data_IF_732256087651
#
_entry.id   IF_732256087651
#
_cell.length_a   1.000
_cell.length_b   1.000
_cell.length_c   1.000
_cell.angle_alpha   90.00
_cell.angle_beta   90.00
_cell.angle_gamma   90.00
#
_symmetry.space_group_name_H-M   'P 1'
#
loop_
_entity.id
_entity.type
_entity.pdbx_description
1 polymer ?
#
# COMPACT_ATOMS: atom_id res chain seq x y z
N UNK A 1 -11.86 -35.52 21.58
CA UNK A 1 -12.57 -34.09 21.93
C UNK A 1 -11.36 -32.93 21.64
N UNK A 2 -11.61 -31.99 20.63
CA UNK A 2 -12.43 -31.72 19.78
C UNK A 2 -11.87 -30.36 18.72
N UNK A 3 -12.05 -30.92 17.52
CA UNK A 3 -11.98 -30.11 16.54
C UNK A 3 -12.99 -29.05 16.40
N UNK A 4 -12.37 -27.63 16.30
CA UNK A 4 -13.98 -26.54 16.17
C UNK A 4 -13.49 -25.74 14.77
N UNK A 5 -14.09 -26.87 13.98
CA UNK A 5 -14.29 -26.26 12.49
C UNK A 5 -15.11 -24.89 12.56
N UNK A 6 -14.32 -23.92 12.20
CA UNK A 6 -14.64 -22.40 11.69
C UNK A 6 -16.35 -22.48 10.82
N UNK A 7 -17.47 -22.09 11.86
CA UNK A 7 -18.65 -22.19 10.56
C UNK A 7 -18.85 -20.48 10.00
N UNK A 8 -18.62 -20.90 8.16
CA UNK A 8 -18.50 -19.73 7.49
C UNK A 8 -20.34 -19.32 6.96
N UNK A 9 -20.52 -18.50 8.00
CA UNK A 9 -21.92 -17.62 7.58
C UNK A 9 -22.02 -17.36 6.56
N UNK A 10 -22.45 -18.14 5.16
CA UNK A 10 -22.86 -17.80 3.91
C UNK A 10 -24.64 -16.79 4.30
N UNK A 11 -24.02 -15.55 3.65
CA UNK A 11 -25.46 -15.20 3.35
C UNK A 11 -26.12 -15.04 2.11
N UNK A 12 -27.48 -15.44 2.18
CA UNK A 12 -27.81 -15.67 0.43
C UNK A 12 -28.65 -14.92 0.61
N UNK A 13 -28.79 -13.35 -0.56
CA UNK A 13 -29.60 -12.69 -0.89
C UNK A 13 -30.60 -13.04 -2.09
N UNK A 14 -31.55 -13.77 -2.08
CA UNK A 14 -32.46 -14.18 -3.57
C UNK A 14 -33.21 -12.95 -4.48
N UNK A 15 -32.44 -12.84 -5.35
CA UNK A 15 -32.82 -11.97 -6.77
C UNK A 15 -34.22 -12.84 -7.16
N UNK A 16 -35.41 -12.22 -7.36
CA UNK A 16 -36.67 -12.50 -7.88
C UNK A 16 -36.55 -12.15 -8.95
N UNK A 17 -36.29 -12.63 -10.38
CA UNK A 17 -36.81 -12.41 -11.40
C UNK A 17 -38.19 -13.40 -11.77
N UNK A 18 -38.41 -12.54 -12.73
CA UNK A 18 -39.80 -13.62 -13.19
C UNK A 18 -39.52 -13.90 -14.52
N UNK A 19 -39.12 -15.05 -14.58
CA UNK A 19 -38.84 -15.95 -15.83
C UNK A 19 -38.33 -17.09 -15.37
N UNK A 20 -38.53 -18.28 -14.92
CA UNK A 20 -38.02 -19.80 -14.63
C UNK A 20 -37.14 -19.97 -15.23
N UNK A 21 -36.25 -20.18 -14.54
CA UNK A 21 -34.76 -20.19 -14.41
C UNK A 21 -34.52 -19.74 -13.20
N UNK A 22 -33.95 -20.80 -11.94
CA UNK A 22 -32.91 -20.17 -10.79
C UNK A 22 -31.63 -20.71 -11.21
N UNK A 23 -30.59 -19.88 -11.79
CA UNK A 23 -29.24 -19.90 -11.81
C UNK A 23 -28.81 -19.33 -10.68
N UNK A 24 -27.89 -20.41 -9.49
CA UNK A 24 -27.22 -19.83 -8.28
C UNK A 24 -26.45 -19.52 -9.08
N UNK A 25 -26.41 -18.07 -9.05
CA UNK A 25 -25.40 -17.61 -8.93
C UNK A 25 -24.27 -17.65 -7.92
N UNK A 26 -23.10 -18.29 -7.38
CA UNK A 26 -22.51 -18.14 -6.34
C UNK A 26 -22.21 -16.63 -6.48
N UNK A 27 -21.98 -15.66 -5.59
CA UNK A 27 -21.55 -14.24 -5.45
C UNK A 27 -20.33 -14.83 -4.49
N UNK A 28 -19.24 -14.54 -4.71
CA UNK A 28 -17.70 -15.06 -4.13
C UNK A 28 -17.95 -13.59 -3.12
N UNK A 29 -17.41 -14.25 -2.11
CA UNK A 29 -17.12 -13.30 -1.08
C UNK A 29 -16.80 -11.95 -1.24
N UNK A 30 -17.31 -10.91 -1.13
CA UNK A 30 -16.75 -9.55 -1.68
C UNK A 30 -15.44 -9.63 -0.32
N UNK A 31 -14.12 -9.55 -1.43
CA UNK A 31 -13.03 -9.67 -1.45
C UNK A 31 -12.63 -8.19 -1.49
N UNK A 32 -12.66 -7.35 -0.35
CA UNK A 32 -12.39 -5.88 -0.74
C UNK A 32 -11.20 -6.19 -1.85
N UNK A 33 -11.56 -5.91 -3.36
CA UNK A 33 -10.25 -5.86 -4.17
C UNK A 33 -10.28 -4.52 -4.32
N UNK A 34 -8.80 -4.29 -3.75
CA UNK A 34 -8.17 -2.95 -3.60
C UNK A 34 -7.67 -2.81 -5.37
N UNK A 35 -7.50 -1.46 -5.54
CA UNK A 35 -7.50 -1.18 -6.74
C UNK A 35 -5.61 -1.46 -7.26
N UNK A 36 -4.77 -2.05 -6.63
CA UNK A 36 -3.89 -2.75 -6.59
C UNK A 36 -3.57 -3.64 -6.25
N UNK A 37 -3.41 -4.84 -7.38
CA UNK A 37 -3.52 -6.55 -6.75
C UNK A 37 -1.90 -6.51 -6.07
N UNK A 38 -2.03 -7.20 -5.67
CA UNK A 38 -0.40 -7.95 -4.71
C UNK A 38 0.36 -7.96 -5.23
N UNK A 39 0.44 -8.30 -6.49
CA UNK A 39 1.22 -8.32 -7.87
C UNK A 39 1.90 -7.14 -8.52
N UNK A 40 0.98 -6.39 -8.41
CA UNK A 40 1.01 -4.92 -9.22
C UNK A 40 1.81 -3.99 -7.94
N UNK A 41 2.17 -4.12 -6.75
CA UNK A 41 2.68 -3.83 -5.16
C UNK A 41 3.73 -4.55 -5.43
N UNK A 42 3.95 -6.04 -5.95
CA UNK A 42 5.83 -6.77 -6.24
C UNK A 42 5.42 -7.22 -4.70
N UNK A 43 4.24 -7.61 -4.16
CA UNK A 43 4.32 -8.45 -2.90
C UNK A 43 4.48 -9.92 -3.50
N UNK A 44 3.93 -10.61 -3.93
CA UNK A 44 3.77 -11.79 -4.94
C UNK A 44 5.09 -12.09 -5.60
N UNK A 45 5.98 -11.70 -6.23
CA UNK A 45 7.50 -11.82 -6.66
C UNK A 45 7.96 -11.57 -5.31
N UNK A 46 8.40 -11.14 -4.09
CA UNK A 46 8.84 -10.85 -2.49
C UNK A 46 8.88 -11.99 -1.90
N UNK A 47 7.12 -12.37 -2.30
CA UNK A 47 7.40 -13.51 -1.38
C UNK A 47 7.98 -14.89 -2.20
N UNK A 48 7.69 -14.68 -3.66
CA UNK A 48 8.50 -15.59 -4.04
C UNK A 48 9.77 -15.98 -4.35
N UNK A 49 10.27 -14.68 -4.26
CA UNK A 49 12.35 -14.09 -3.50
C UNK A 49 12.53 -14.98 -2.49
N UNK A 50 11.38 -14.50 -1.35
CA UNK A 50 11.65 -14.91 -0.36
C UNK A 50 11.91 -16.40 0.41
N UNK A 51 11.06 -17.47 -0.19
CA UNK A 51 10.97 -18.45 -0.72
C UNK A 51 12.06 -19.20 -1.19
N UNK A 52 12.76 -18.71 -2.15
CA UNK A 52 13.77 -18.82 -2.92
C UNK A 52 14.80 -19.01 -2.32
N UNK A 53 14.72 -18.02 -1.79
CA UNK A 53 16.33 -17.87 -0.37
C UNK A 53 16.56 -18.23 0.29
N UNK A 54 15.16 -18.66 1.03
CA UNK A 54 14.94 -19.36 2.46
C UNK A 54 15.93 -20.68 1.71
N UNK A 55 15.17 -21.22 0.64
CA UNK A 55 14.64 -22.65 0.37
C UNK A 55 16.52 -23.05 -0.17
N UNK A 56 17.12 -21.97 -0.63
CA UNK A 56 18.83 -21.87 -1.28
C UNK A 56 19.88 -21.59 -0.03
N UNK A 57 19.33 -21.26 1.01
CA UNK A 57 20.30 -20.79 2.21
C UNK A 57 20.20 -21.61 3.58
N UNK A 58 18.92 -22.95 3.04
CA UNK A 58 18.55 -23.56 4.41
C UNK A 58 19.42 -24.11 5.41
N UNK A 59 20.53 -24.88 5.04
CA UNK A 59 21.91 -25.01 5.99
C UNK A 59 22.59 -24.08 6.62
N UNK A 60 22.45 -23.08 6.14
CA UNK A 60 23.34 -21.71 7.21
C UNK A 60 22.27 -20.55 7.92
N UNK A 61 20.80 -20.40 7.12
CA UNK A 61 20.34 -19.26 7.22
C UNK A 61 20.05 -19.99 9.04
N UNK A 62 20.00 -20.66 9.88
CA UNK A 62 19.95 -20.18 11.10
C UNK A 62 20.76 -19.58 12.21
N UNK A 63 21.78 -20.17 11.30
CA UNK A 63 23.57 -19.38 12.26
C UNK A 63 23.70 -18.43 11.51
N UNK A 64 22.86 -17.75 10.36
CA UNK A 64 22.78 -16.22 10.12
C UNK A 64 22.32 -15.34 10.64
N UNK A 65 20.58 -16.11 11.06
CA UNK A 65 20.46 -15.35 11.94
C UNK A 65 20.37 -15.01 13.36
N UNK A 66 21.11 -16.05 14.04
CA UNK A 66 21.84 -16.13 15.15
C UNK A 66 22.59 -14.79 15.33
N UNK A 67 23.29 -15.22 14.12
CA UNK A 67 24.79 -14.19 14.11
C UNK A 67 24.44 -12.24 14.24
N UNK A 68 23.48 -12.31 13.03
CA UNK A 68 22.90 -11.39 12.76
C UNK A 68 22.19 -10.90 14.29
N UNK A 69 21.46 -11.88 14.98
CA UNK A 69 20.51 -10.85 15.83
C UNK A 69 22.04 -10.90 17.29
N UNK A 70 22.99 -11.48 17.24
CA UNK A 70 23.85 -11.07 18.25
C UNK A 70 24.68 -9.76 18.08
N UNK A 71 24.69 -9.31 16.35
CA UNK A 71 25.39 -8.44 16.19
C UNK A 71 24.50 -7.03 16.11
N UNK A 72 22.80 -6.99 15.73
CA UNK A 72 22.41 -5.73 16.02
C UNK A 72 22.14 -5.86 17.52
N UNK A 73 22.13 -6.40 18.74
CA UNK A 73 22.34 -6.24 19.94
C UNK A 73 23.49 -5.65 20.26
N UNK A 74 25.10 -5.31 20.06
CA UNK A 74 25.68 -4.88 19.93
C UNK A 74 25.51 -3.18 19.79
N UNK A 75 26.16 -2.36 20.47
CA UNK A 75 26.11 -0.82 20.12
C UNK A 75 26.83 -0.22 19.13
N UNK A 76 28.03 -0.81 18.32
CA UNK A 76 29.22 -0.23 17.94
C UNK A 76 28.96 -1.00 16.92
N UNK A 77 27.92 -2.01 16.44
CA UNK A 77 27.93 -3.10 15.10
C UNK A 77 27.77 -2.70 14.00
N UNK A 78 28.60 -2.64 12.96
CA UNK A 78 28.42 -2.05 12.01
C UNK A 78 27.33 -2.89 10.95
N UNK A 79 26.25 -2.82 10.17
CA UNK A 79 25.21 -3.04 9.59
C UNK A 79 25.46 -3.01 8.34
N UNK A 80 26.07 -4.09 7.51
CA UNK A 80 25.94 -4.60 5.98
C UNK A 80 24.99 -4.33 5.05
N UNK A 81 24.64 -3.83 4.15
CA UNK A 81 23.89 -3.60 3.38
C UNK A 81 22.95 -5.19 3.07
N UNK A 82 24.31 -5.73 2.65
CA UNK A 82 24.11 -7.08 1.89
C UNK A 82 23.25 -7.93 3.65
N UNK A 83 24.03 -8.27 4.56
CA UNK A 83 23.64 -8.52 5.99
C UNK A 83 21.97 -8.03 6.26
N UNK A 84 21.86 -6.42 6.24
CA UNK A 84 20.31 -6.23 5.94
C UNK A 84 19.43 -6.77 5.23
N UNK A 85 19.60 -7.37 3.84
CA UNK A 85 18.54 -7.21 2.67
C UNK A 85 18.42 -8.77 3.10
N UNK A 86 19.80 -9.67 3.05
CA UNK A 86 19.23 -10.98 3.51
C UNK A 86 18.40 -11.33 4.72
N UNK A 87 18.76 -10.52 5.87
CA UNK A 87 17.58 -10.77 6.94
C UNK A 87 15.89 -10.09 6.74
N UNK A 88 16.17 -9.49 5.77
CA UNK A 88 14.55 -8.97 5.42
C UNK A 88 14.36 -9.75 4.52
N UNK A 89 14.93 -10.42 4.03
CA UNK A 89 14.42 -11.93 3.00
C UNK A 89 13.93 -13.39 3.53
N UNK A 90 14.54 -12.90 4.87
CA UNK A 90 14.55 -14.53 6.18
C UNK A 90 13.76 -14.65 6.87
N UNK A 91 13.34 -12.75 7.55
CA UNK A 91 13.01 -12.99 8.63
C UNK A 91 11.25 -13.09 8.75
N UNK A 92 10.93 -14.36 9.68
CA UNK A 92 9.44 -14.60 10.59
C UNK A 92 9.58 -14.97 11.57
N UNK A 93 9.72 -14.60 12.53
CA UNK A 93 9.34 -14.36 13.75
C UNK A 93 9.27 -12.47 13.53
N UNK A 94 8.72 -12.38 14.92
CA UNK A 94 8.51 -11.12 15.54
C UNK A 94 9.67 -10.42 16.45
N UNK A 95 10.51 -11.47 16.81
CA UNK A 95 11.83 -10.56 16.95
C UNK A 95 12.70 -10.48 15.50
N UNK A 96 12.82 -11.15 14.76
CA UNK A 96 13.63 -10.99 13.33
C UNK A 96 13.45 -9.91 13.20
N UNK A 97 11.95 -9.42 12.99
CA UNK A 97 11.49 -8.48 12.44
C UNK A 97 11.46 -6.91 13.44
N UNK A 98 11.66 -7.41 14.58
CA UNK A 98 12.35 -6.39 15.89
C UNK A 98 14.11 -5.79 15.15
N UNK A 99 14.76 -7.06 15.17
CA UNK A 99 16.26 -6.72 14.55
C UNK A 99 16.27 -6.38 13.29
N UNK A 100 15.34 -6.27 12.26
CA UNK A 100 15.52 -6.05 10.77
C UNK A 100 15.76 -4.38 11.48
N UNK A 101 14.40 -3.71 12.05
CA UNK A 101 14.44 -2.64 11.86
C UNK A 101 14.90 -1.54 12.78
N UNK A 102 15.52 -2.44 13.88
CA UNK A 102 16.94 -1.64 14.89
C UNK A 102 17.81 -1.76 13.69
N UNK A 103 18.66 -2.50 13.47
CA UNK A 103 19.47 -2.49 12.20
C UNK A 103 19.07 -1.87 11.04
N UNK A 104 18.07 -1.27 10.32
CA UNK A 104 17.40 -0.02 9.69
C UNK A 104 17.94 1.35 10.27
N UNK A 105 17.77 1.48 11.67
CA UNK A 105 18.12 2.65 12.47
C UNK A 105 19.39 3.02 12.57
N UNK A 106 20.41 1.61 12.82
CA UNK A 106 21.71 1.97 13.00
C UNK A 106 22.09 2.23 11.38
N UNK A 107 21.69 1.44 10.35
CA UNK A 107 22.25 1.58 9.02
C UNK A 107 21.87 2.69 8.75
N UNK A 108 21.01 3.60 8.74
CA UNK A 108 20.50 4.99 8.90
C UNK A 108 21.78 5.96 8.88
N UNK A 109 21.55 5.87 10.60
CA UNK A 109 23.06 6.51 11.20
C UNK A 109 24.45 6.02 10.62
N UNK A 110 24.52 5.09 10.03
CA UNK A 110 26.41 5.11 9.75
C UNK A 110 26.37 5.92 8.23
N UNK A 111 27.46 6.46 8.62
CA UNK A 111 28.55 7.49 7.44
C UNK A 111 28.99 6.46 6.33
N UNK A 112 29.25 5.25 6.61
CA UNK A 112 29.76 4.57 5.46
C UNK A 112 28.62 3.32 4.26
N UNK A 113 27.41 4.42 4.19
CA UNK A 113 26.86 3.96 3.02
C UNK A 113 28.02 3.21 2.05
N UNK A 114 28.03 2.36 1.90
CA UNK A 114 29.05 1.69 0.39
C UNK A 114 28.00 1.94 -1.10
N UNK A 115 26.61 1.69 -0.71
CA UNK A 115 25.67 1.34 -1.67
C UNK A 115 24.40 2.14 -1.61
N UNK A 116 23.82 2.35 -2.35
CA UNK A 116 22.82 3.21 -2.67
C UNK A 116 21.54 2.50 -3.20
N UNK A 117 21.44 1.39 -2.02
CA UNK A 117 20.42 0.54 -2.20
C UNK A 117 18.90 1.00 -1.23
N UNK A 118 17.74 0.79 -1.34
CA UNK A 118 16.67 1.73 -1.17
C UNK A 118 15.75 0.41 -0.47
N UNK A 119 16.04 0.26 0.83
CA UNK A 119 15.21 -0.64 1.90
C UNK A 119 13.87 -0.18 2.05
N UNK A 120 13.50 1.42 1.60
CA UNK A 120 12.02 1.61 2.01
C UNK A 120 11.11 0.27 1.24
N UNK A 121 10.71 0.36 0.21
CA UNK A 121 9.22 -0.79 -0.28
C UNK A 121 10.35 -2.13 -0.22
N UNK A 122 11.49 -2.93 -0.13
CA UNK A 122 11.28 -4.49 0.74
C UNK A 122 10.63 -4.18 1.96
N UNK A 123 10.89 -3.14 2.68
CA UNK A 123 10.75 -3.52 4.39
C UNK A 123 9.38 -3.02 4.30
N UNK A 124 8.49 -2.39 4.02
CA UNK A 124 7.16 -2.24 3.57
C UNK A 124 6.16 -3.39 3.35
N UNK A 125 7.11 -3.81 2.41
CA UNK A 125 6.55 -5.33 1.78
C UNK A 125 6.60 -6.29 2.68
N UNK A 126 7.66 -6.77 3.93
CA UNK A 126 7.78 -7.32 4.86
C UNK A 126 7.00 -7.24 5.81
N UNK A 127 6.90 -5.69 6.73
CA UNK A 127 5.14 -5.57 7.15
C UNK A 127 4.17 -5.97 6.83
N UNK A 128 3.96 -5.72 4.96
CA UNK A 128 2.95 -6.11 4.74
C UNK A 128 2.31 -7.60 4.99
N UNK A 129 3.59 -8.27 4.66
CA UNK A 129 3.05 -10.10 4.53
C UNK A 129 3.00 -10.11 6.26
N UNK A 130 4.10 -9.74 6.88
CA UNK A 130 3.69 -9.76 8.43
C UNK A 130 2.29 -9.35 9.40
N UNK A 131 1.70 -8.72 8.50
CA UNK A 131 0.46 -8.15 9.12
C UNK A 131 0.47 -7.13 10.16
N UNK A 132 2.28 -6.59 9.87
CA UNK A 132 2.83 -5.46 11.25
C UNK A 132 2.05 -3.67 10.67
N UNK A 133 1.09 -3.11 9.86
CA UNK A 133 0.59 -2.06 9.66
C UNK A 133 0.56 -0.73 10.69
N UNK A 134 0.25 -0.99 11.81
CA UNK A 134 0.80 -0.11 12.66
C UNK A 134 2.62 0.39 13.04
N UNK A 135 3.33 -0.62 13.05
CA UNK A 135 4.79 -0.43 12.83
C UNK A 135 5.15 -0.12 11.33
N UNK A 136 4.65 -0.21 10.62
CA UNK A 136 5.04 0.48 8.98
C UNK A 136 4.77 1.73 9.05
N UNK A 137 3.45 2.14 9.34
CA UNK A 137 3.33 3.47 9.65
C UNK A 137 4.01 4.21 10.88
N UNK A 138 4.38 4.21 11.60
CA UNK A 138 5.34 4.52 12.67
C UNK A 138 6.64 4.59 11.96
N UNK A 139 7.39 3.46 11.48
CA UNK A 139 8.61 3.32 10.54
C UNK A 139 8.37 4.89 9.59
N UNK A 140 7.34 4.40 8.72
CA UNK A 140 7.41 5.87 7.45
C UNK A 140 7.23 7.42 8.58
N UNK A 141 6.38 7.19 9.19
CA UNK A 141 6.39 8.80 10.08
C UNK A 141 7.54 9.00 11.27
N UNK A 142 8.60 8.02 11.42
CA UNK A 142 9.59 8.83 11.56
C UNK A 142 10.76 9.30 11.24
N UNK A 143 11.03 10.49 11.74
CA UNK A 143 11.79 11.67 10.99
C UNK A 143 13.12 11.08 10.72
N UNK A 144 13.49 10.05 11.93
CA UNK A 144 14.96 9.25 11.97
C UNK A 144 15.13 8.52 10.26
N UNK A 145 13.78 8.20 10.06
CA UNK A 145 14.18 7.74 8.73
C UNK A 145 13.64 8.23 7.30
N UNK A 146 13.46 9.33 7.74
CA UNK A 146 12.77 10.11 6.60
C UNK A 146 13.55 9.74 5.21
N UNK A 147 14.52 9.79 5.67
CA UNK A 147 15.66 9.33 3.69
C UNK A 147 15.36 8.05 3.51
N UNK A 148 15.05 6.75 4.17
CA UNK A 148 14.64 5.48 3.78
C UNK A 148 13.42 5.39 3.47
N UNK A 149 12.09 6.25 3.57
CA UNK A 149 11.54 5.98 3.55
C UNK A 149 10.41 7.29 2.83
N UNK A 150 11.42 7.73 1.96
CA UNK A 150 10.60 8.64 0.92
C UNK A 150 10.36 8.99 -0.41
N UNK A 151 10.73 7.47 -0.98
CA UNK A 151 10.26 6.82 -2.11
C UNK A 151 8.66 6.25 -2.06
N UNK A 152 7.70 7.00 -3.63
CA UNK A 152 6.43 6.72 -3.50
C UNK A 152 6.22 5.03 -3.47
N UNK A 153 7.23 4.35 -3.41
CA UNK A 153 7.07 2.86 -3.55
C UNK A 153 6.75 2.54 -2.06
N UNK A 154 7.21 2.88 -1.14
CA UNK A 154 7.23 2.69 0.36
C UNK A 154 5.73 2.80 0.34
N UNK A 155 5.67 4.42 0.21
CA UNK A 155 3.96 5.41 0.66
C UNK A 155 3.20 3.89 -0.19
N UNK A 156 3.28 3.72 -1.43
CA UNK A 156 2.10 2.93 -2.17
C UNK A 156 1.66 1.74 -1.00
N UNK A 157 2.77 0.99 -0.78
CA UNK A 157 2.83 -0.39 -0.40
C UNK A 157 1.86 0.09 0.84
N UNK A 158 2.67 0.69 1.86
CA UNK A 158 1.79 0.93 2.83
C UNK A 158 -0.05 1.14 2.43
N UNK A 159 0.34 2.50 2.02
CA UNK A 159 -1.11 3.17 1.52
C UNK A 159 -2.29 1.47 1.22
N UNK A 160 -1.95 1.21 0.22
CA UNK A 160 -2.65 -0.37 -0.34
C UNK A 160 -2.86 -0.87 1.16
N UNK A 161 -2.02 -1.38 1.81
CA UNK A 161 -2.20 -2.51 3.51
C UNK A 161 -3.19 -0.98 4.14
N UNK A 162 -3.58 -0.03 4.19
CA UNK A 162 -3.95 0.90 5.04
C UNK A 162 -5.55 0.59 4.44
N UNK A 163 -5.56 1.24 3.13
CA UNK A 163 -6.83 0.63 2.61
C UNK A 163 -7.39 -0.79 2.74
N UNK A 164 -6.62 -1.71 2.52
CA UNK A 164 -7.42 -3.02 2.60
C UNK A 164 -7.93 -3.14 3.97
N UNK A 165 -7.05 -2.66 5.30
CA UNK A 165 -7.26 -2.76 6.28
C UNK A 165 -8.67 -2.41 6.99
N UNK A 166 -8.58 -0.96 5.93
CA UNK A 166 -10.18 0.03 6.38
C UNK A 166 -9.97 0.98 6.94
N UNK A 167 -8.42 1.25 7.00
CA UNK A 167 -8.04 2.41 8.13
C UNK A 167 -7.73 3.35 7.08
N UNK A 168 -8.94 4.09 6.43
CA UNK A 168 -8.79 4.95 5.49
C UNK A 168 -8.33 6.68 6.26
N UNK A 169 -8.57 6.89 7.56
CA UNK A 169 -8.21 8.17 7.87
C UNK A 169 -6.19 8.12 7.90
N UNK A 170 -5.80 7.13 8.37
CA UNK A 170 -4.29 6.56 8.20
C UNK A 170 -3.64 6.40 7.26
N UNK A 171 -4.37 5.99 5.96
CA UNK A 171 -4.20 6.16 4.65
C UNK A 171 -4.05 7.79 4.47
N UNK A 172 -5.03 8.26 4.39
CA UNK A 172 -4.81 9.88 4.48
C UNK A 172 -4.24 10.61 4.90
N UNK A 173 -3.55 10.87 6.66
CA UNK A 173 -2.53 10.83 7.61
C UNK A 173 -1.20 10.51 6.57
N UNK A 174 -0.98 9.20 6.56
CA UNK A 174 0.13 8.63 5.44
C UNK A 174 0.43 9.72 4.35
N UNK A 175 -0.48 9.47 3.80
CA UNK A 175 -0.50 10.76 2.07
C UNK A 175 0.07 12.08 2.26
N UNK A 176 -1.13 12.73 3.04
CA UNK A 176 -0.82 14.06 3.92
C UNK A 176 1.44 14.32 4.31
N UNK A 177 1.24 13.35 5.00
CA UNK A 177 2.68 13.11 5.89
C UNK A 177 3.92 13.14 4.86
N UNK A 178 3.37 11.88 3.48
CA UNK A 178 4.65 12.22 2.61
C UNK A 178 4.25 13.05 1.57
N UNK A 179 3.51 14.07 1.05
CA UNK A 179 3.49 15.06 0.72
C UNK A 179 4.45 16.43 0.95
N UNK A 180 3.87 16.68 2.60
CA UNK A 180 4.68 17.91 3.33
C UNK A 180 6.04 17.34 3.10
N UNK A 181 6.61 16.61 3.12
CA UNK A 181 8.17 15.55 3.00
C UNK A 181 9.03 16.16 1.47
N UNK A 182 8.17 15.95 0.52
CA UNK A 182 8.17 15.53 -0.71
C UNK A 182 8.50 14.01 -0.97
N UNK A 183 8.28 13.87 -1.91
CA UNK A 183 7.94 11.99 -2.46
C UNK A 183 9.27 12.16 -3.46
N UNK A 184 10.32 11.52 -3.32
CA UNK A 184 10.83 11.11 -4.43
C UNK A 184 10.05 9.93 -5.44
N UNK A 185 9.62 10.48 -6.95
CA UNK A 185 9.44 9.48 -7.79
C UNK A 185 10.06 9.52 -8.12
N UNK A 186 10.10 8.37 -8.92
CA UNK A 186 11.07 7.99 -10.62
C UNK A 186 10.99 8.66 -11.75
N UNK A 187 9.94 9.61 -11.60
CA UNK A 187 9.21 10.23 -12.76
C UNK A 187 9.55 11.77 -12.54
N UNK A 188 10.29 12.25 -11.56
CA UNK A 188 10.60 13.89 -10.84
C UNK A 188 8.91 14.43 -10.86
N UNK A 189 7.85 13.40 -11.02
CA UNK A 189 6.74 14.01 -10.50
C UNK A 189 6.13 14.61 -9.14
N UNK A 190 5.60 15.49 -8.32
CA UNK A 190 5.22 16.15 -7.36
C UNK A 190 4.13 15.46 -6.60
N UNK A 191 3.39 14.67 -7.45
CA UNK A 191 2.21 13.65 -7.32
C UNK A 191 2.20 12.77 -7.58
N UNK A 192 2.71 11.16 -6.76
CA UNK A 192 2.93 9.85 -7.61
C UNK A 192 1.40 9.62 -7.44
N UNK A 193 0.96 9.10 -9.28
CA UNK A 193 -0.35 8.85 -9.09
C UNK A 193 -0.85 7.85 -8.43
N UNK A 194 -0.39 6.85 -8.30
CA UNK A 194 -1.09 5.64 -7.83
C UNK A 194 -1.14 5.86 -6.01
N UNK A 195 -0.07 6.79 -5.44
CA UNK A 195 -0.73 6.83 -4.21
C UNK A 195 -1.83 8.43 -4.02
N UNK A 196 -2.04 9.38 -4.79
CA UNK A 196 -3.07 9.45 -4.96
C UNK A 196 -4.35 9.04 -5.49
N UNK A 197 -4.28 7.67 -6.54
CA UNK A 197 -5.25 6.90 -6.79
C UNK A 197 -6.04 6.12 -5.48
N UNK A 198 -5.18 5.98 -4.16
CA UNK A 198 -5.34 5.19 -3.14
C UNK A 198 -6.10 6.09 -2.30
N UNK A 199 -5.31 7.41 -2.45
CA UNK A 199 -5.76 8.35 -1.18
C UNK A 199 -7.29 8.87 -1.40
N UNK A 200 -7.52 9.00 -2.69
CA UNK A 200 -8.69 9.16 -3.28
C UNK A 200 -9.77 7.96 -3.24
N UNK A 201 -9.29 6.61 -3.46
CA UNK A 201 -9.82 5.45 -2.84
C UNK A 201 -10.75 5.81 -1.24
N UNK A 202 -9.48 5.91 0.01
CA UNK A 202 -9.96 5.75 0.95
C UNK A 202 -11.20 7.21 1.10
N UNK A 203 -10.29 7.89 0.50
CA UNK A 203 -11.95 9.18 0.70
C UNK A 203 -13.38 8.95 0.03
N UNK A 204 -12.90 8.26 -0.96
CA UNK A 204 -14.67 7.73 -1.62
C UNK A 204 -15.17 6.74 -0.82
N UNK A 205 -14.17 5.60 -0.23
CA UNK A 205 -14.55 4.98 0.95
C UNK A 205 -15.69 4.99 1.84
N UNK A 206 -15.47 6.65 2.99
CA UNK A 206 -15.72 7.31 3.96
C UNK A 206 -17.08 7.79 3.22
N UNK A 207 -16.97 8.46 2.01
CA UNK A 207 -18.37 8.75 1.60
C UNK A 207 -18.71 9.80 2.03
N UNK A 208 -18.38 10.98 3.13
CA UNK A 208 -18.46 11.90 3.59
C UNK A 208 -18.33 13.31 3.24
N UNK A 209 -19.45 14.23 3.18
CA UNK A 209 -18.70 15.63 2.89
C UNK A 209 -17.76 16.32 3.20
N UNK A 210 -17.03 16.17 4.46
CA UNK A 210 -15.42 16.44 4.53
C UNK A 210 -14.55 15.80 4.06
N UNK A 211 -14.92 14.10 3.12
CA UNK A 211 -14.14 13.27 2.62
C UNK A 211 -14.54 14.06 0.78
N UNK A 212 -15.55 14.93 0.57
CA UNK A 212 -15.79 15.11 -0.57
C UNK A 212 -14.44 16.37 -0.39
N UNK A 213 -14.88 17.22 0.52
CA UNK A 213 -14.03 18.64 0.00
C UNK A 213 -12.63 18.16 0.28
N UNK A 214 -11.85 17.20 0.90
CA UNK A 214 -10.97 17.07 1.37
C UNK A 214 -10.22 16.45 -0.41
N UNK A 215 -11.23 15.48 -0.98
CA UNK A 215 -10.65 15.34 -2.84
C UNK A 215 -10.47 16.41 -3.50
N UNK A 216 -11.89 16.92 -3.36
CA UNK A 216 -11.56 18.39 -4.58
C UNK A 216 -10.30 19.17 -4.28
N UNK A 217 -10.19 19.32 -2.89
CA UNK A 217 -8.53 19.81 -2.72
C UNK A 217 -7.33 19.71 -3.67
N UNK A 218 -7.67 18.20 -3.22
CA UNK A 218 -6.60 17.60 -4.09
C UNK A 218 -6.44 17.35 -5.29
N UNK A 219 -7.63 17.07 -5.64
CA UNK A 219 -7.94 17.06 -7.30
C UNK A 219 -7.58 18.10 -7.91
N UNK A 220 -7.87 19.61 -7.27
CA UNK A 220 -7.35 20.84 -7.79
C UNK A 220 -5.85 20.86 -8.15
N UNK A 221 -5.46 20.46 -6.59
CA UNK A 221 -4.06 20.96 -6.79
C UNK A 221 -3.23 19.75 -7.53
N UNK A 222 -3.66 18.84 -8.01
CA UNK A 222 -2.99 17.65 -8.52
C UNK A 222 -3.12 18.42 -10.41
N UNK A 223 -4.49 18.87 -10.90
CA UNK A 223 -4.53 19.50 -12.59
C UNK A 223 -3.91 20.59 -12.31
N UNK A 224 -3.77 21.66 -11.04
CA UNK A 224 -2.52 22.75 -11.50
C UNK A 224 -1.49 22.62 -11.37
N UNK A 225 -0.48 21.35 -11.20
CA UNK A 225 0.43 20.96 -11.64
C UNK A 225 0.74 19.92 -12.56
N UNK A 226 -0.34 20.21 -13.52
CA UNK A 226 -0.45 19.10 -14.60
C UNK A 226 -0.04 17.83 -14.33
N UNK A 227 -0.60 17.28 -13.36
CA UNK A 227 -0.13 16.16 -13.17
C UNK A 227 -0.76 15.00 -14.00
N UNK A 228 -0.80 13.96 -14.51
CA UNK A 228 -1.72 13.01 -15.13
C UNK A 228 -2.74 12.39 -13.83
N UNK A 229 -3.84 12.44 -14.50
CA UNK A 229 -4.92 11.77 -13.65
C UNK A 229 -5.55 9.87 -14.56
N UNK A 230 -5.33 9.20 -13.52
CA UNK A 230 -5.54 7.78 -13.59
C UNK A 230 -7.49 8.25 -13.88
N UNK A 231 -7.91 7.33 -15.44
CA UNK A 231 -9.24 7.84 -15.82
C UNK A 231 -9.96 6.65 -13.94
N UNK A 232 -9.05 5.60 -13.61
CA UNK A 232 -10.09 5.24 -12.59
C UNK A 232 -10.45 6.14 -11.41
N UNK A 233 -9.46 7.04 -11.11
CA UNK A 233 -9.42 8.33 -10.08
C UNK A 233 -10.27 8.94 -10.19
N UNK A 234 -10.47 9.22 -11.29
CA UNK A 234 -11.50 10.53 -12.06
C UNK A 234 -12.59 10.10 -12.09
N UNK A 235 -12.92 8.58 -12.10
CA UNK A 235 -14.49 8.01 -12.15
C UNK A 235 -14.96 8.28 -10.66
N UNK A 236 -13.78 7.67 -9.86
CA UNK A 236 -14.33 7.16 -8.27
C UNK A 236 -14.68 8.66 -7.58
N UNK A 237 -14.04 9.78 -8.23
CA UNK A 237 -13.81 11.39 -7.81
C UNK A 237 -15.57 11.85 -8.56
N UNK A 238 -15.38 11.42 -9.97
CA UNK A 238 -17.38 11.70 -10.15
C UNK A 238 -18.26 11.15 -9.50
N UNK A 239 -18.08 10.04 -9.03
CA UNK A 239 -18.60 8.81 -8.07
C UNK A 239 -19.03 9.84 -7.24
N UNK A 240 -18.41 10.22 -6.31
CA UNK A 240 -18.12 10.99 -5.11
C UNK A 240 -19.18 12.22 -4.70
N UNK A 241 -19.05 12.78 -6.14
CA UNK A 241 -19.38 14.28 -6.10
C UNK A 241 -20.80 14.05 -6.57
N UNK A 242 -21.02 13.48 -7.52
CA UNK A 242 -22.86 12.57 -7.71
C UNK A 242 -23.31 12.33 -6.72
N UNK A 243 -22.26 11.53 -5.05
CA UNK A 243 -23.14 11.11 -4.46
C UNK A 243 -23.61 12.47 -3.23
N UNK A 244 -22.84 13.30 -3.77
CA UNK A 244 -23.28 14.45 -3.04
C UNK A 244 -23.79 15.74 -3.10
N UNK A 245 -24.26 15.28 -4.58
CA UNK A 245 -25.35 16.52 -5.48
C UNK A 245 -24.93 17.37 -5.82
N UNK A 246 -23.63 17.42 -6.65
CA UNK A 246 -21.94 18.06 -7.05
C UNK A 246 -22.00 17.84 -8.47
N UNK A 247 -23.11 17.59 -9.44
CA UNK A 247 -22.48 17.06 -10.33
C UNK A 247 -21.74 17.61 -11.39
N UNK A 248 -21.98 18.84 -11.28
CA UNK A 248 -20.81 19.81 -12.07
C UNK A 248 -19.43 19.81 -11.84
N UNK A 249 -18.99 19.97 -10.79
CA UNK A 249 -17.47 19.31 -10.32
C UNK A 249 -17.35 17.53 -10.85
N UNK A 250 -18.23 17.28 -11.19
CA UNK A 250 -17.71 15.75 -11.92
C UNK A 250 -17.44 15.96 -12.71
N UNK A 251 -17.92 16.58 -14.04
CA UNK A 251 -18.11 16.84 -15.58
C UNK A 251 -16.72 17.78 -15.34
N UNK A 252 -16.24 18.57 -14.41
CA UNK A 252 -15.17 18.80 -14.50
C UNK A 252 -14.25 17.90 -14.16
N UNK A 253 -13.78 17.37 -13.82
CA UNK A 253 -13.22 16.01 -13.60
C UNK A 253 -13.04 14.89 -14.32
N UNK A 254 -14.04 14.67 -14.54
CA UNK A 254 -13.90 13.62 -15.79
C UNK A 254 -13.86 14.54 -17.01
N UNK A 255 -13.77 15.18 -17.31
CA UNK A 255 -13.46 16.45 -18.66
C UNK A 255 -11.94 16.29 -18.28
N UNK A 256 -11.41 16.43 -17.36
CA UNK A 256 -9.62 17.05 -17.40
C UNK A 256 -9.06 15.52 -17.73
N UNK A 257 -9.44 14.32 -17.77
CA UNK A 257 -8.47 13.57 -17.85
C UNK A 257 -8.35 13.45 -19.39
N UNK A 258 -7.12 13.47 -20.20
CA UNK A 258 -6.29 12.82 -21.20
C UNK A 258 -6.88 11.81 -21.78
N UNK A 259 -7.28 11.50 -23.08
CA UNK A 259 -8.03 11.01 -23.70
C UNK A 259 -7.33 9.72 -24.13
N UNK A 260 -6.99 9.12 -22.78
CA UNK A 260 -6.57 7.41 -23.15
C UNK A 260 -7.26 6.34 -22.49
N UNK A 261 -8.24 6.16 -23.27
CA UNK A 261 -8.94 5.21 -22.68
C UNK A 261 -10.17 4.82 -22.81
N UNK A 262 -10.72 5.58 -23.73
CA UNK A 262 -12.63 5.78 -23.59
C UNK A 262 -13.28 4.73 -23.12
N UNK A 263 -13.07 3.67 -22.82
CA UNK A 263 -13.87 2.62 -22.54
C UNK A 263 -14.40 2.14 -21.17
N UNK A 264 -13.62 3.34 -20.25
CA UNK A 264 -13.97 3.40 -18.25
C UNK A 264 -14.70 4.06 -18.24
N UNK A 265 -14.89 5.09 -19.39
CA UNK A 265 -15.87 5.74 -18.97
C UNK A 265 -17.36 6.12 -19.31
N UNK A 266 -17.67 4.97 -20.55
CA UNK A 266 -18.63 4.52 -21.31
C UNK A 266 -19.61 3.97 -20.29
N UNK A 267 -19.32 3.38 -19.40
CA UNK A 267 -19.72 2.11 -18.66
C UNK A 267 -20.54 2.61 -16.66
N UNK A 268 -20.72 3.86 -17.03
CA UNK A 268 -21.34 4.60 -15.92
C UNK A 268 -22.51 4.74 -16.04
N UNK A 269 -23.48 3.95 -15.78
CA UNK A 269 -24.63 3.84 -16.59
C UNK A 269 -25.77 4.43 -15.27
N UNK A 270 -26.07 5.89 -15.00
CA UNK A 270 -27.26 6.81 -14.47
C UNK A 270 -28.30 6.24 -14.31
#
# INVERSE_FOLDING_TARGET
>A
MSHLIRKVTSCTILAINRSSNVTLRTVLPVHVRTIFSSSSIGLDNFKLAREQYVSRHAPSIDSFKKRFLDSVNKPDAQIFTEDLRNMIMSADSDEEVNAVIQALKKYNTNKLKLTDYHFGSPIMRLLYIRNKPDLAMQLFMDESLKNIFNDSGSALILLNKLVEDKRYDDAIKVFEYGMQRGFTTTSGRTYPTDAVTLTIEALYRQNTKQSLAKAKELMTKVIERDADINPRTAAMMGLLAIQHDESSFAMEIIGAVRAQNLTTIQNIRV
#
